data_IF_450632945173
#
_entry.id   IF_450632945173
#
_cell.length_a   1.000
_cell.length_b   1.000
_cell.length_c   1.000
_cell.angle_alpha   90.00
_cell.angle_beta   90.00
_cell.angle_gamma   90.00
#
_symmetry.space_group_name_H-M   'P 1'
#
loop_
_entity.id
_entity.type
_entity.pdbx_description
1 polymer ?
#
# COMPACT_ATOMS: atom_id res chain seq x y z
N UNK A 1 -5.19 6.37 25.50
CA UNK A 1 -5.68 6.26 24.78
C UNK A 1 -5.79 4.88 24.28
N UNK A 2 -6.73 3.84 23.20
CA UNK A 2 -6.72 2.44 23.12
C UNK A 2 -5.90 2.30 21.55
N UNK A 3 -5.19 1.54 21.46
CA UNK A 3 -4.45 1.11 20.30
C UNK A 3 -5.11 0.42 19.19
N UNK A 4 -4.93 0.61 18.34
CA UNK A 4 -5.38 0.48 17.27
C UNK A 4 -4.95 -1.56 17.23
N UNK A 5 -4.95 -2.67 17.17
CA UNK A 5 -4.37 -3.90 16.33
C UNK A 5 -4.59 -4.50 15.51
N UNK A 6 -3.16 -4.34 14.62
CA UNK A 6 -2.72 -4.31 13.25
C UNK A 6 -2.10 -5.76 12.96
N UNK A 7 -2.68 -6.16 11.84
CA UNK A 7 -2.21 -7.21 11.08
C UNK A 7 -1.85 -6.62 9.68
N UNK A 8 -0.35 -7.09 9.10
CA UNK A 8 0.42 -6.94 8.48
C UNK A 8 0.47 -8.07 7.26
N UNK A 9 0.21 -8.63 6.08
CA UNK A 9 0.15 -9.42 5.07
C UNK A 9 0.83 -9.09 4.23
N UNK A 10 2.03 -9.76 3.81
CA UNK A 10 3.04 -9.51 2.55
C UNK A 10 3.92 -8.19 3.67
N UNK A 11 4.35 -8.59 4.64
CA UNK A 11 5.12 -8.02 5.73
C UNK A 11 6.95 -8.16 4.77
N UNK A 12 7.39 -9.17 4.32
CA UNK A 12 8.64 -8.98 3.83
C UNK A 12 9.03 -7.52 2.64
N UNK A 13 8.29 -7.47 2.25
CA UNK A 13 8.54 -6.89 0.70
C UNK A 13 8.89 -5.60 1.30
N UNK A 14 9.28 -4.47 0.31
CA UNK A 14 9.56 -3.27 0.59
C UNK A 14 8.32 -2.15 1.38
N UNK A 15 7.16 -2.01 0.79
CA UNK A 15 6.09 -1.87 0.89
C UNK A 15 5.85 -2.22 2.73
N UNK A 16 5.73 -3.61 2.56
CA UNK A 16 5.39 -4.12 4.13
C UNK A 16 6.76 -3.12 5.32
N UNK A 17 8.09 -3.00 5.01
CA UNK A 17 8.87 -2.75 5.19
C UNK A 17 8.68 -1.27 5.43
N UNK A 18 8.65 -0.21 4.73
CA UNK A 18 8.07 0.81 4.71
C UNK A 18 6.65 1.21 6.11
N UNK A 19 5.54 0.00 5.99
CA UNK A 19 4.56 -0.14 6.80
C UNK A 19 5.28 0.20 8.13
N UNK A 20 6.07 -0.80 8.63
CA UNK A 20 6.37 -1.24 9.42
C UNK A 20 7.35 -0.04 10.60
N UNK A 21 8.33 0.51 9.59
CA UNK A 21 8.55 1.68 10.11
C UNK A 21 7.65 2.74 10.85
N UNK A 22 6.74 3.06 9.66
CA UNK A 22 5.80 4.32 10.53
C UNK A 22 4.96 3.50 11.41
N UNK A 23 4.85 2.13 11.57
CA UNK A 23 3.07 2.11 12.64
C UNK A 23 4.23 1.60 13.69
N UNK A 24 5.41 1.21 13.70
CA UNK A 24 6.42 1.17 15.22
C UNK A 24 6.50 2.39 16.15
N UNK A 25 6.36 3.48 15.16
CA UNK A 25 6.39 4.60 15.73
C UNK A 25 5.30 5.41 15.76
N UNK A 26 3.83 4.96 15.25
CA UNK A 26 2.42 5.31 15.61
C UNK A 26 2.28 5.76 16.84
N UNK A 27 2.22 6.17 17.34
CA UNK A 27 0.86 6.45 18.96
C UNK A 27 -0.13 5.62 19.14
N UNK A 28 -0.73 5.24 18.44
CA UNK A 28 -2.35 5.01 18.35
C UNK A 28 -1.98 3.30 17.93
N UNK A 29 -0.90 2.54 17.45
CA UNK A 29 -0.62 1.73 16.48
C UNK A 29 -0.34 0.71 17.53
N UNK A 30 -0.59 -0.77 17.50
CA UNK A 30 -0.06 -1.84 18.06
C UNK A 30 -0.22 -3.15 17.14
N UNK A 31 1.70 -3.50 16.99
CA UNK A 31 1.32 -4.78 15.35
C UNK A 31 1.27 -5.93 16.18
N UNK A 32 -0.12 -6.33 16.25
CA UNK A 32 -0.19 -7.99 16.49
C UNK A 32 0.57 -9.04 16.14
N UNK A 33 0.52 -8.89 14.24
CA UNK A 33 1.34 -9.91 13.49
C UNK A 33 1.59 -9.40 12.38
N UNK A 34 2.89 -10.01 11.58
CA UNK A 34 3.27 -9.42 10.50
C UNK A 34 3.61 -10.78 9.62
N UNK A 35 2.79 -11.38 8.37
CA UNK A 35 2.68 -12.31 7.99
C UNK A 35 3.84 -12.09 6.54
N UNK A 36 4.43 -13.48 6.76
CA UNK A 36 5.60 -13.71 5.37
C UNK A 36 5.69 -14.94 5.27
N UNK A 37 5.15 -15.78 4.47
CA UNK A 37 5.36 -17.43 3.87
C UNK A 37 6.66 -17.34 3.93
N UNK A 38 7.25 -16.72 2.64
CA UNK A 38 9.23 -16.82 2.36
C UNK A 38 10.12 -16.85 3.88
N UNK A 39 9.54 -16.44 4.81
CA UNK A 39 10.36 -15.87 5.94
C UNK A 39 9.98 -15.95 7.16
N UNK A 40 8.79 -16.82 7.29
CA UNK A 40 7.80 -17.52 8.44
C UNK A 40 8.74 -18.04 9.55
N UNK A 41 8.64 -17.56 10.56
CA UNK A 41 9.63 -18.16 12.08
C UNK A 41 10.85 -16.94 12.27
N UNK A 42 11.25 -16.01 10.98
CA UNK A 42 11.96 -15.78 11.31
C UNK A 42 12.24 -14.17 11.77
N UNK A 43 13.17 -13.22 12.88
CA UNK A 43 12.91 -12.19 13.40
C UNK A 43 13.28 -11.12 12.19
N UNK A 44 11.92 -9.91 12.32
CA UNK A 44 11.44 -8.85 11.46
C UNK A 44 12.86 -8.43 10.50
N UNK A 45 14.12 -8.35 11.93
CA UNK A 45 15.17 -7.23 11.44
C UNK A 45 16.11 -8.47 10.98
N UNK A 46 15.69 -9.45 10.23
CA UNK A 46 16.44 -10.22 9.43
C UNK A 46 16.39 -9.94 8.11
N UNK A 47 15.21 -9.45 7.61
CA UNK A 47 15.09 -8.53 6.14
C UNK A 47 15.08 -6.83 6.35
N UNK A 48 14.24 -6.58 7.52
CA UNK A 48 14.96 -5.02 7.45
C UNK A 48 15.65 -4.89 8.41
N UNK A 49 16.99 -4.74 8.45
CA UNK A 49 18.31 -4.66 9.22
C UNK A 49 17.87 -3.74 9.93
N UNK A 50 17.86 -2.63 9.41
CA UNK A 50 17.47 -0.92 10.21
C UNK A 50 16.49 -1.34 11.48
N UNK A 51 15.46 -2.17 11.79
CA UNK A 51 14.40 -2.51 12.62
C UNK A 51 15.25 -3.42 13.68
N UNK A 52 16.67 -3.58 13.90
CA UNK A 52 16.75 -4.57 14.56
C UNK A 52 17.20 -3.43 15.67
N UNK A 53 16.22 -4.32 17.55
CA UNK A 53 16.51 -3.41 18.46
C UNK A 53 15.21 -2.37 18.53
N UNK A 54 14.27 -2.52 18.01
CA UNK A 54 13.12 -2.08 17.18
C UNK A 54 11.96 -2.51 17.39
N UNK A 55 11.89 -3.72 17.35
CA UNK A 55 10.67 -4.66 17.94
C UNK A 55 11.42 -5.99 17.58
N UNK A 56 10.39 -6.88 18.48
CA UNK A 56 10.98 -8.38 18.84
C UNK A 56 10.16 -9.55 17.80
N UNK A 57 9.05 -8.92 16.98
CA UNK A 57 8.46 -9.76 16.37
C UNK A 57 9.19 -10.49 15.11
N UNK A 58 8.24 -11.81 14.78
CA UNK A 58 8.77 -12.65 13.81
C UNK A 58 7.72 -12.41 12.77
N UNK A 59 8.22 -13.25 11.57
CA UNK A 59 7.30 -13.43 11.07
C UNK A 59 6.53 -14.10 10.90
N UNK A 60 4.88 -14.11 11.25
CA UNK A 60 4.02 -15.21 11.05
C UNK A 60 3.94 -16.16 9.77
N UNK A 61 3.90 -17.38 9.74
CA UNK A 61 3.39 -18.32 8.93
C UNK A 61 2.05 -18.69 8.19
N UNK A 62 1.10 -18.20 9.11
CA UNK A 62 -0.33 -18.53 9.06
C UNK A 62 -1.17 -17.03 9.50
N UNK A 63 -2.00 -16.76 9.06
CA UNK A 63 -3.61 -15.36 9.24
C UNK A 63 -3.64 -16.25 10.63
N UNK A 64 -3.96 -15.35 11.42
CA UNK A 64 -5.13 -16.02 12.77
C UNK A 64 -5.79 -16.79 12.40
N UNK A 65 -6.19 -17.45 13.61
CA UNK A 65 -7.44 -18.57 13.22
C UNK A 65 -8.85 -18.24 14.17
N UNK A 66 -9.75 -19.09 14.15
CA UNK A 66 -10.70 -18.26 15.66
C UNK A 66 -10.85 -17.53 16.14
N UNK A 67 -10.67 -17.39 17.54
CA UNK A 67 -10.53 -16.21 18.58
C UNK A 67 -9.46 -15.20 18.00
N UNK A 68 -8.48 -15.71 17.67
CA UNK A 68 -6.98 -15.02 17.06
C UNK A 68 -7.58 -13.51 16.73
N UNK A 69 -8.43 -13.48 15.62
CA UNK A 69 -8.95 -12.59 14.93
C UNK A 69 -9.81 -11.35 16.01
N UNK A 70 -9.73 -11.67 17.26
CA UNK A 70 -10.63 -10.77 18.27
C UNK A 70 -9.68 -9.88 18.62
N UNK A 71 -8.32 -10.30 18.30
CA UNK A 71 -7.16 -9.27 18.54
C UNK A 71 -6.30 -8.15 17.33
N UNK A 72 -7.05 -8.27 16.45
CA UNK A 72 -7.42 -7.27 14.90
C UNK A 72 -8.25 -6.84 14.81
N UNK A 73 -7.83 -5.45 14.34
CA UNK A 73 -9.06 -4.46 14.24
C UNK A 73 -8.50 -3.70 12.86
N UNK A 74 -7.63 -4.11 12.08
CA UNK A 74 -7.02 -3.63 11.13
C UNK A 74 -6.14 -4.37 10.21
N UNK A 75 -6.42 -4.99 9.43
CA UNK A 75 -5.71 -5.80 8.14
C UNK A 75 -5.24 -4.88 7.00
N UNK A 76 -3.81 -4.67 7.09
CA UNK A 76 -2.33 -4.35 5.65
C UNK A 76 -2.56 -5.12 4.76
N UNK A 77 -2.94 -5.22 3.14
CA UNK A 77 -2.24 -6.42 2.24
C UNK A 77 -1.20 -5.47 1.64
N UNK A 78 0.04 -6.16 1.90
CA UNK A 78 1.25 -5.22 1.49
C UNK A 78 1.64 -6.22 0.53
N UNK A 79 0.82 -7.06 -0.46
CA UNK A 79 1.43 -8.39 -1.66
C UNK A 79 1.78 -7.26 -2.80
N UNK A 80 2.31 -8.28 -3.84
CA UNK A 80 2.00 -7.78 -5.33
C UNK A 80 0.77 -7.19 -5.72
N UNK A 81 0.87 -6.71 -6.82
CA UNK A 81 -0.17 -6.60 -7.94
C UNK A 81 -1.24 -7.76 -8.46
N UNK A 82 -2.36 -7.59 -8.05
CA UNK A 82 -3.22 -9.03 -8.17
C UNK A 82 -3.31 -10.11 -7.39
N UNK A 83 -2.33 -10.08 -6.43
CA UNK A 83 -2.30 -11.40 -5.05
C UNK A 83 -3.27 -10.43 -3.84
N UNK A 84 -3.91 -9.45 -4.00
CA UNK A 84 -4.94 -8.93 -3.05
C UNK A 84 -5.76 -9.33 -3.55
N UNK A 85 -6.44 -9.44 -4.41
CA UNK A 85 -7.37 -10.05 -4.55
C UNK A 85 -7.70 -11.64 -4.52
N UNK A 86 -6.66 -12.30 -5.44
CA UNK A 86 -6.38 -13.70 -5.18
C UNK A 86 -6.84 -13.93 -3.30
N UNK A 87 -6.13 -13.11 -2.60
CA UNK A 87 -5.97 -13.23 -1.20
C UNK A 87 -6.86 -13.26 -0.50
N UNK A 88 -8.27 -12.08 -1.16
CA UNK A 88 -9.75 -12.21 -0.26
C UNK A 88 -10.42 -13.49 -0.91
N UNK A 89 -10.14 -13.64 -2.07
CA UNK A 89 -11.15 -14.74 -2.95
C UNK A 89 -10.79 -16.17 -1.89
N UNK A 90 -9.93 -16.34 -1.35
CA UNK A 90 -9.89 -17.77 -0.97
C UNK A 90 -9.45 -17.41 0.50
N UNK A 91 -9.03 -16.68 1.37
CA UNK A 91 -9.19 -16.39 2.92
C UNK A 91 -10.64 -15.69 3.13
N UNK A 92 -11.33 -15.67 4.76
CA UNK A 92 -12.07 -15.62 5.50
C UNK A 92 -11.45 -14.69 6.25
N UNK A 93 -11.48 -13.44 6.26
CA UNK A 93 -11.43 -12.11 6.92
C UNK A 93 -12.81 -11.57 7.84
N UNK A 94 -12.59 -11.25 8.76
CA UNK A 94 -14.37 -11.02 9.86
C UNK A 94 -14.27 -10.24 9.10
N UNK A 95 -15.81 -9.63 9.40
CA UNK A 95 -16.40 -8.70 8.71
C UNK A 95 -16.36 -7.56 9.72
N UNK A 96 -15.61 -7.39 10.40
CA UNK A 96 -15.21 -5.77 11.15
C UNK A 96 -14.04 -5.53 11.46
N UNK A 97 -13.51 -6.35 10.98
CA UNK A 97 -11.97 -5.65 10.43
C UNK A 97 -11.97 -5.04 9.17
N UNK A 98 -11.42 -3.90 9.19
CA UNK A 98 -11.36 -2.80 8.43
C UNK A 98 -9.69 -3.35 7.33
N UNK A 99 -9.89 -3.13 6.18
CA UNK A 99 -8.93 -3.77 5.16
C UNK A 99 -7.87 -2.27 4.67
N UNK A 100 -7.24 -2.25 4.61
CA UNK A 100 -5.94 -0.99 3.71
C UNK A 100 -5.12 -2.19 2.58
N UNK A 101 -5.59 -1.86 1.52
CA UNK A 101 -4.98 -2.62 0.74
C UNK A 101 -3.89 -1.76 -0.37
N UNK A 102 -2.58 -2.27 -0.40
CA UNK A 102 -1.54 -1.35 -0.74
C UNK A 102 -1.50 -1.66 -2.74
N UNK A 103 -2.23 -2.56 -2.98
CA UNK A 103 -2.08 -3.07 -4.31
C UNK A 103 -2.84 -2.33 -5.49
N UNK A 104 -3.11 -2.55 -6.62
CA UNK A 104 -3.74 -2.03 -7.89
C UNK A 104 -5.01 -2.51 -7.30
N UNK A 105 -5.48 -3.66 -6.98
CA UNK A 105 -6.59 -4.23 -7.71
C UNK A 105 -7.60 -3.28 -7.12
N UNK A 106 -7.72 -3.09 -5.71
CA UNK A 106 -9.09 -2.29 -5.98
C UNK A 106 -9.44 -0.42 -5.98
N UNK A 107 -8.17 -0.30 -6.76
CA UNK A 107 -8.25 1.28 -6.89
C UNK A 107 -9.43 2.06 -7.95
N UNK A 108 -9.62 0.64 -8.60
CA UNK A 108 -11.03 0.89 -9.10
C UNK A 108 -12.25 1.38 -8.41
N UNK A 109 -12.15 1.21 -6.94
CA UNK A 109 -13.31 0.55 -5.99
C UNK A 109 -14.21 -0.12 -6.19
N UNK A 110 -13.40 -1.23 -7.08
CA UNK A 110 -14.37 -2.73 -7.06
C UNK A 110 -14.61 -3.00 -5.49
N UNK A 111 -15.63 -4.02 -5.25
CA UNK A 111 -15.39 -4.96 -4.13
C UNK A 111 -15.86 -4.31 -2.88
N UNK A 112 -16.47 -3.29 -3.01
CA UNK A 112 -16.50 -2.04 -1.87
C UNK A 112 -15.58 -1.36 -1.45
N UNK A 113 -14.07 -1.22 -1.73
CA UNK A 113 -13.23 -0.81 -1.72
C UNK A 113 -13.64 0.89 -1.90
N UNK A 114 -12.81 1.99 -1.36
CA UNK A 114 -13.00 3.19 -0.91
C UNK A 114 -11.41 3.85 -1.39
N UNK A 115 -11.69 4.90 -2.18
CA UNK A 115 -10.14 5.47 -3.22
C UNK A 115 -9.54 5.86 -1.52
N UNK A 116 -7.99 5.60 -1.06
CA UNK A 116 -7.58 6.03 -0.28
C UNK A 116 -7.47 7.68 0.00
N UNK A 117 -7.54 8.19 -0.93
CA UNK A 117 -6.86 9.80 -1.12
C UNK A 117 -7.46 10.59 -0.23
N UNK A 118 -6.99 11.10 1.36
CA UNK A 118 -8.01 12.17 2.49
C UNK A 118 -8.21 12.82 1.78
N UNK A 119 -7.24 13.73 0.57
CA UNK A 119 -7.75 15.16 0.71
C UNK A 119 -8.76 14.81 -0.46
N UNK A 120 -8.77 13.89 -0.96
CA UNK A 120 -10.02 13.80 -1.98
C UNK A 120 -11.70 13.57 -1.60
N UNK A 121 -11.41 12.85 -0.55
CA UNK A 121 -12.56 11.92 0.28
C UNK A 121 -12.14 11.68 1.44
N UNK A 122 -12.50 12.18 2.44
CA UNK A 122 -11.73 11.92 3.54
C UNK A 122 -13.10 11.72 4.63
N UNK A 123 -14.43 12.21 4.68
CA UNK A 123 -15.86 11.87 5.09
C UNK A 123 -15.78 10.26 4.82
N UNK A 124 -15.62 10.04 2.97
CA UNK A 124 -15.69 8.74 2.61
C UNK A 124 -15.00 7.65 3.29
N UNK A 125 -13.95 8.20 3.29
CA UNK A 125 -12.73 7.36 3.89
C UNK A 125 -13.11 7.00 5.54
N UNK A 126 -13.30 8.08 6.13
CA UNK A 126 -13.36 7.57 7.37
C UNK A 126 -14.80 6.52 7.84
N UNK A 127 -15.66 6.10 7.31
CA UNK A 127 -16.25 5.77 6.97
C UNK A 127 -16.51 4.00 6.43
N UNK A 128 -15.77 3.86 5.56
CA UNK A 128 -15.12 2.72 4.91
C UNK A 128 -14.47 1.72 5.83
N UNK A 129 -14.95 0.52 5.75
CA UNK A 129 -14.55 -0.77 6.29
C UNK A 129 -12.82 -1.44 5.19
N UNK A 130 -13.28 -0.58 3.75
CA UNK A 130 -11.81 -1.41 2.80
C UNK A 130 -11.86 0.00 1.97
N UNK A 131 -10.38 0.08 2.26
CA UNK A 131 -9.59 1.06 1.71
C UNK A 131 -8.98 0.60 0.72
N UNK A 132 -8.44 1.44 -0.79
CA UNK A 132 -7.49 0.90 -1.56
C UNK A 132 -6.81 2.42 -1.72
N UNK A 133 -4.98 2.01 -0.98
CA UNK A 133 -4.12 3.04 -0.97
C UNK A 133 -4.14 3.68 -2.38
N UNK A 134 -3.42 4.65 -2.82
CA UNK A 134 -3.22 5.34 -3.55
C UNK A 134 -1.36 4.67 -4.41
N UNK A 135 -1.46 4.64 -5.73
CA UNK A 135 -0.16 4.48 -5.98
C UNK A 135 0.19 5.72 -6.06
N UNK A 136 1.61 5.31 -5.77
CA UNK A 136 2.54 6.50 -5.40
C UNK A 136 2.95 7.55 -6.69
N UNK A 137 3.10 7.57 -7.66
CA UNK A 137 3.10 8.56 -9.03
C UNK A 137 1.45 9.31 -8.71
N UNK A 138 0.59 8.23 -8.53
CA UNK A 138 -1.09 8.91 -8.80
C UNK A 138 -1.06 9.93 -7.29
N UNK A 139 -0.93 9.70 -6.08
CA UNK A 139 -0.94 10.49 -5.23
C UNK A 139 -0.42 11.70 -5.61
N UNK A 140 1.23 12.15 -5.86
CA UNK A 140 1.85 13.27 -5.86
C UNK A 140 1.40 13.70 -7.41
N UNK A 141 0.66 13.41 -8.12
CA UNK A 141 0.22 14.18 -9.14
C UNK A 141 -1.64 14.77 -8.92
N UNK A 142 -2.06 14.05 -8.12
CA UNK A 142 -3.21 14.08 -7.92
C UNK A 142 -3.33 15.13 -6.52
N UNK A 143 -2.36 15.23 -5.69
CA UNK A 143 -2.24 16.62 -4.74
C UNK A 143 -1.94 17.69 -4.98
N UNK A 144 -1.23 17.66 -6.53
CA UNK A 144 -0.76 18.67 -7.44
C UNK A 144 -2.07 19.56 -8.48
N UNK A 145 -2.54 18.48 -8.99
CA UNK A 145 -4.14 18.75 -9.72
C UNK A 145 -5.38 18.74 -9.67
N UNK A 146 -5.45 18.20 -8.57
CA UNK A 146 -7.10 17.65 -8.24
C UNK A 146 -7.30 19.16 -7.30
N UNK A 147 -6.65 20.21 -6.81
CA UNK A 147 -6.87 21.19 -6.64
C UNK A 147 -7.58 22.15 -7.60
N UNK A 148 -6.86 22.08 -8.33
CA UNK A 148 -6.95 22.84 -10.05
C UNK A 148 -7.97 22.61 -10.99
N UNK A 149 -8.27 21.24 -10.80
CA UNK A 149 -9.57 20.05 -11.12
C UNK A 149 -10.36 20.89 -10.50
N UNK A 150 -10.73 20.60 -9.29
CA UNK A 150 -11.87 21.00 -8.24
C UNK A 150 -12.26 22.68 -8.55
N UNK A 151 -11.34 23.16 -9.07
CA UNK A 151 -11.16 24.96 -9.65
C UNK A 151 -11.47 25.34 -10.31
N UNK A 152 -12.11 23.90 -11.27
CA UNK A 152 -12.12 24.00 -12.98
C UNK A 152 -11.51 24.59 -13.74
N UNK A 153 -10.25 24.92 -13.55
CA UNK A 153 -8.65 25.89 -14.08
C UNK A 153 -8.49 25.00 -15.31
N UNK A 154 -8.84 23.87 -15.26
CA UNK A 154 -7.60 23.14 -16.46
C UNK A 154 -8.28 23.25 -17.48
N UNK A 155 -7.69 23.62 -18.31
CA UNK A 155 -8.02 24.27 -19.77
C UNK A 155 -7.41 23.15 -20.81
N UNK A 156 -6.60 22.35 -20.71
CA UNK A 156 -5.95 21.53 -21.88
C UNK A 156 -5.12 20.81 -21.10
N UNK A 157 -4.88 19.55 -21.87
CA UNK A 157 -3.71 18.14 -21.01
C UNK A 157 -3.02 18.96 -20.37
N UNK A 158 -2.35 18.49 -19.20
CA UNK A 158 -1.93 18.29 -18.08
C UNK A 158 -0.44 17.67 -18.66
N UNK A 159 1.01 17.78 -18.92
CA UNK A 159 2.16 17.05 -19.16
C UNK A 159 2.73 17.22 -17.56
N UNK A 160 3.22 15.76 -17.34
CA UNK A 160 3.88 15.61 -16.19
C UNK A 160 4.85 14.74 -16.33
N UNK A 161 6.31 15.27 -15.65
CA UNK A 161 7.47 14.77 -15.89
C UNK A 161 7.67 13.95 -14.11
N UNK A 162 7.97 13.35 -13.80
CA UNK A 162 7.98 12.78 -12.82
C UNK A 162 9.30 11.68 -12.76
N UNK A 163 10.12 11.65 -11.58
CA UNK A 163 11.39 10.57 -11.08
C UNK A 163 11.11 9.86 -10.25
N UNK A 164 11.00 8.26 -10.20
CA UNK A 164 10.83 7.47 -8.76
C UNK A 164 12.66 6.60 -9.24
N UNK A 165 12.47 6.22 -7.37
CA UNK A 165 13.85 4.75 -7.66
C UNK A 165 13.17 3.89 -8.17
N UNK A 166 14.63 2.82 -7.93
CA UNK A 166 14.17 1.60 -8.62
C UNK A 166 13.26 0.85 -7.55
N UNK A 167 13.17 1.19 -6.34
CA UNK A 167 12.46 0.29 -5.11
C UNK A 167 10.79 0.45 -5.85
N UNK A 168 10.22 1.26 -6.33
CA UNK A 168 9.23 1.07 -7.26
C UNK A 168 8.50 0.33 -7.65
N UNK A 169 9.80 -0.29 -7.98
CA UNK A 169 9.19 -1.83 -9.09
C UNK A 169 9.33 -2.67 -8.02
N UNK A 170 9.22 -2.81 -6.21
CA UNK A 170 9.47 -3.75 -5.85
C UNK A 170 11.08 -4.58 -5.90
N UNK A 171 10.64 -6.01 -5.00
CA UNK A 171 12.10 -6.60 -4.71
C UNK A 171 12.53 -7.87 -5.91
N UNK A 172 11.61 -7.89 -7.15
CA UNK A 172 11.57 -8.71 -7.82
C UNK A 172 12.93 -8.12 -8.74
N UNK A 173 13.40 -9.43 -8.97
CA UNK A 173 14.60 -9.05 -9.71
C UNK A 173 14.37 -8.55 -11.41
N UNK A 174 14.57 -7.59 -11.81
CA UNK A 174 14.78 -7.33 -13.71
C UNK A 174 15.92 -6.42 -13.67
N UNK A 175 15.85 -7.04 -14.80
CA UNK A 175 17.13 -6.24 -15.84
C UNK A 175 17.87 -4.86 -15.27
N UNK A 176 16.24 -3.40 -16.27
CA UNK A 176 15.97 -2.52 -15.25
C UNK A 176 16.14 -1.96 -13.97
N UNK A 177 16.01 -3.05 -13.26
CA UNK A 177 16.15 -2.63 -11.44
C UNK A 177 17.78 -2.90 -11.13
N UNK A 178 18.28 -3.89 -12.02
CA UNK A 178 19.52 -4.32 -11.31
C UNK A 178 20.58 -2.69 -11.02
N UNK A 179 21.53 -3.41 -9.90
CA UNK A 179 22.39 -2.49 -9.55
C UNK A 179 23.28 -1.36 -10.78
N UNK A 180 23.60 -2.44 -11.49
CA UNK A 180 24.97 -2.27 -12.77
C UNK A 180 24.43 -1.59 -14.02
N UNK A 181 22.92 -1.59 -14.07
CA UNK A 181 22.14 -1.34 -14.48
C UNK A 181 21.77 0.24 -14.46
N UNK A 182 21.75 0.74 -13.04
CA UNK A 182 20.94 1.80 -12.09
C UNK A 182 21.90 2.74 -11.87
N UNK A 183 23.11 2.23 -11.69
CA UNK A 183 23.86 2.90 -10.91
C UNK A 183 24.35 4.05 -12.09
N UNK A 184 24.14 5.44 -11.71
CA UNK A 184 24.23 6.30 -12.65
C UNK A 184 23.62 6.38 -13.70
N UNK A 185 22.39 5.83 -14.16
CA UNK A 185 22.09 5.99 -14.85
C UNK A 185 19.86 6.18 -14.86
N UNK A 186 19.45 6.64 -15.57
CA UNK A 186 17.91 7.12 -15.35
C UNK A 186 17.63 6.60 -16.80
N UNK A 187 15.99 6.87 -17.08
CA UNK A 187 15.51 5.39 -17.96
C UNK A 187 14.26 6.08 -18.20
N UNK A 188 13.43 6.11 -19.34
CA UNK A 188 11.76 6.74 -19.53
C UNK A 188 11.33 4.86 -19.00
N UNK A 189 9.98 5.11 -18.90
CA UNK A 189 9.26 3.61 -19.03
C UNK A 189 7.66 3.66 -18.62
N UNK A 190 7.16 3.12 -19.08
CA UNK A 190 6.01 3.53 -19.62
C UNK A 190 5.42 4.64 -20.18
N UNK A 191 5.84 5.89 -20.40
CA UNK A 191 5.53 6.37 -21.14
C UNK A 191 3.78 6.85 -21.53
N UNK A 192 2.91 7.45 -21.20
CA UNK A 192 1.51 7.64 -21.52
C UNK A 192 0.59 6.58 -21.64
N UNK A 193 1.75 5.10 -20.80
CA UNK A 193 0.93 4.06 -20.46
C UNK A 193 0.73 3.18 -19.05
N UNK A 194 1.36 4.14 -17.93
CA UNK A 194 1.90 3.91 -16.96
C UNK A 194 0.06 3.59 -16.36
N UNK A 195 0.23 2.54 -15.53
CA UNK A 195 -1.02 2.09 -14.56
C UNK A 195 -1.40 2.81 -13.99
N UNK A 196 -1.08 3.77 -12.92
CA UNK A 196 -2.03 5.01 -12.58
C UNK A 196 -2.63 6.33 -13.21
N UNK A 197 -2.45 6.40 -14.49
CA UNK A 197 -3.74 7.00 -15.61
C UNK A 197 -4.29 6.74 -14.77
N UNK A 198 -5.06 5.42 -14.57
CA UNK A 198 -6.70 5.30 -14.72
C UNK A 198 -7.12 5.68 -13.60
N UNK A 199 -6.38 5.20 -12.77
CA UNK A 199 -6.76 6.16 -10.93
C UNK A 199 -6.83 7.90 -11.17
N UNK A 200 -5.29 8.31 -11.45
CA UNK A 200 -5.71 9.85 -11.50
C UNK A 200 -7.19 10.44 -12.72
N UNK A 201 -7.02 9.99 -13.97
CA UNK A 201 -8.46 9.70 -14.49
C UNK A 201 -9.55 9.91 -13.73
N UNK A 202 -9.67 8.74 -12.81
CA UNK A 202 -10.82 8.11 -12.21
C UNK A 202 -11.51 9.51 -11.32
N UNK A 203 -10.08 9.93 -10.35
CA UNK A 203 -9.93 11.57 -9.27
C UNK A 203 -10.62 12.79 -10.50
N UNK A 204 -10.16 12.73 -11.41
CA UNK A 204 -10.09 14.32 -12.09
C UNK A 204 -11.70 14.21 -12.77
N UNK A 205 -12.16 13.02 -12.85
CA UNK A 205 -13.73 12.93 -13.32
C UNK A 205 -14.53 13.07 -12.85
N UNK A 206 -14.51 12.89 -11.19
CA UNK A 206 -14.97 12.72 -10.22
C UNK A 206 -15.35 14.09 -9.51
N UNK A 207 -14.67 14.95 -9.88
CA UNK A 207 -14.92 16.38 -9.51
C UNK A 207 -15.54 17.95 -10.63
#
# INVERSE_FOLDING_TARGET
MQKFRIGIVGGAGYTGGELLRILLNHPQAHLQFVLSQSQAGQPIYKTHKDLLGETDLTFAAALPSGKEWEDVDVLFLCSGHGQSEQFLATETIPSDIKIIDLSTDFRNQSNGFVYGLPELQRETIRQASRIANPGCFATSIELAVLPLAAAKVLKSDVHVSAITGSTGAGQALSASTHFSWRNNNISIYKAFTHQHLAEIGQSITAL
#
